data_IF_809921430643
#
_entry.id   IF_809921430643
#
_cell.length_a   1.000
_cell.length_b   1.000
_cell.length_c   1.000
_cell.angle_alpha   90.00
_cell.angle_beta   90.00
_cell.angle_gamma   90.00
#
_symmetry.space_group_name_H-M   'P 1'
#
loop_
_entity.id
_entity.type
_entity.pdbx_description
1 polymer ?
#
# COMPACT_ATOMS: atom_id res chain seq x y z
N UNK A 1 -4.49 9.06 -18.70
CA UNK A 1 -3.76 8.21 -17.62
C UNK A 1 -2.42 8.61 -17.22
N UNK A 2 -1.96 8.71 -16.38
CA UNK A 2 -0.22 8.89 -15.88
C UNK A 2 -0.03 7.26 -15.90
N UNK A 3 1.22 7.09 -16.46
CA UNK A 3 1.57 5.91 -16.31
C UNK A 3 3.06 6.34 -15.03
N UNK A 4 2.86 4.71 -14.28
CA UNK A 4 4.02 4.90 -13.32
C UNK A 4 5.30 4.78 -14.31
N UNK A 5 6.33 5.55 -13.52
CA UNK A 5 7.63 5.37 -14.13
C UNK A 5 7.84 3.90 -13.27
N UNK A 6 9.20 3.01 -14.01
CA UNK A 6 9.75 2.23 -13.72
C UNK A 6 10.63 2.13 -11.80
N UNK A 7 11.28 3.63 -11.40
CA UNK A 7 11.49 3.88 -10.44
C UNK A 7 10.43 3.62 -9.43
N UNK A 8 9.38 4.44 -10.02
CA UNK A 8 7.62 4.32 -9.16
C UNK A 8 7.74 3.10 -8.86
N UNK A 9 7.17 2.03 -9.48
CA UNK A 9 7.00 0.67 -9.78
C UNK A 9 7.82 0.19 -8.82
N UNK A 10 8.95 0.44 -9.00
CA UNK A 10 10.69 -0.44 -7.71
C UNK A 10 10.05 0.20 -6.40
N UNK A 11 9.91 1.19 -6.53
CA UNK A 11 9.65 1.93 -4.43
C UNK A 11 7.76 1.50 -4.41
N UNK A 12 7.00 1.32 -5.36
CA UNK A 12 6.14 0.24 -4.67
C UNK A 12 5.96 -0.87 -4.25
N UNK A 13 7.02 -1.60 -5.29
CA UNK A 13 7.27 -2.93 -4.88
C UNK A 13 8.30 -3.64 -3.54
N UNK A 14 9.54 -2.59 -3.73
CA UNK A 14 9.77 -2.39 -2.03
C UNK A 14 9.35 -2.36 -0.78
N UNK A 15 8.44 -0.88 -0.83
CA UNK A 15 7.47 -0.98 0.28
C UNK A 15 6.55 -2.08 0.80
N UNK A 16 6.36 -2.47 -0.54
CA UNK A 16 5.43 -3.65 -0.57
C UNK A 16 5.68 -5.11 0.10
N UNK A 17 7.21 -5.22 -0.26
CA UNK A 17 7.91 -6.51 0.03
C UNK A 17 7.91 -6.57 1.37
N UNK A 18 8.68 -5.21 2.16
CA UNK A 18 8.37 -5.01 3.61
C UNK A 18 7.22 -5.82 4.45
N UNK A 19 6.26 -5.79 3.60
CA UNK A 19 4.83 -5.88 4.83
C UNK A 19 4.39 -7.78 4.34
N UNK A 20 4.79 -7.89 2.96
CA UNK A 20 4.31 -9.28 2.50
C UNK A 20 5.29 -10.15 2.31
N UNK A 21 5.79 -10.79 4.32
CA UNK A 21 6.88 -11.59 4.49
C UNK A 21 6.39 -12.91 3.83
N UNK A 22 5.52 -13.56 3.08
CA UNK A 22 4.94 -14.51 2.62
C UNK A 22 5.33 -14.61 1.37
N UNK A 23 5.56 -13.27 0.23
CA UNK A 23 5.71 -13.30 -0.64
C UNK A 23 4.23 -13.63 -1.76
N UNK A 24 2.76 -13.31 -1.31
CA UNK A 24 1.60 -14.11 -1.54
C UNK A 24 1.43 -13.40 -2.39
N UNK A 25 2.15 -11.68 -2.77
CA UNK A 25 1.55 -10.77 -3.70
C UNK A 25 0.35 -9.79 -2.57
N UNK A 26 -0.02 -10.14 -1.47
CA UNK A 26 -0.81 -9.51 -0.25
C UNK A 26 -0.45 -9.24 1.08
N UNK A 27 -0.56 -7.96 1.56
CA UNK A 27 -0.94 -7.26 2.59
C UNK A 27 -2.04 -7.79 3.48
N UNK A 28 -1.93 -7.19 4.87
CA UNK A 28 -3.13 -7.20 5.84
C UNK A 28 -3.99 -5.93 5.68
N UNK A 29 -4.94 -5.65 5.87
CA UNK A 29 -5.68 -4.66 5.57
C UNK A 29 -4.85 -3.50 6.79
N UNK A 30 -4.50 -3.99 8.05
CA UNK A 30 -3.76 -3.59 9.34
C UNK A 30 -2.43 -2.90 8.21
N UNK A 31 -1.97 -3.55 7.60
CA UNK A 31 -0.64 -3.11 7.33
C UNK A 31 -0.80 -2.11 5.97
N UNK A 32 -1.63 -1.70 5.25
CA UNK A 32 -2.20 -0.42 4.53
C UNK A 32 -1.65 0.82 4.80
N UNK A 33 -1.50 0.73 6.06
CA UNK A 33 -1.23 2.38 6.34
C UNK A 33 0.21 2.89 6.41
N UNK A 34 0.70 1.81 6.88
CA UNK A 34 2.14 1.75 6.53
C UNK A 34 2.89 1.68 5.43
N UNK A 35 2.16 0.81 4.49
CA UNK A 35 2.62 0.88 3.25
C UNK A 35 2.18 1.99 2.74
N UNK A 36 1.47 2.92 2.87
CA UNK A 36 0.89 4.54 2.20
C UNK A 36 1.78 5.44 2.67
N UNK A 37 2.64 5.06 4.10
CA UNK A 37 2.97 5.81 4.52
C UNK A 37 4.96 5.68 3.99
N UNK A 38 4.85 4.19 3.81
CA UNK A 38 6.27 4.00 3.22
C UNK A 38 6.72 4.49 1.96
N UNK A 39 5.53 4.76 1.10
CA UNK A 39 5.32 5.87 -0.33
C UNK A 39 5.22 7.09 -0.29
N UNK A 40 5.65 7.69 0.92
CA UNK A 40 5.72 9.24 1.09
C UNK A 40 4.17 9.60 1.24
N UNK A 41 2.96 9.08 1.31
CA UNK A 41 1.95 9.40 1.81
C UNK A 41 1.42 9.19 3.45
N UNK A 42 0.46 10.45 3.79
CA UNK A 42 0.18 10.53 4.88
C UNK A 42 -1.50 10.76 5.24
N UNK A 43 -2.08 9.26 4.98
CA UNK A 43 -3.85 8.83 5.10
C UNK A 43 -3.71 8.98 6.93
N UNK A 44 -4.89 9.24 6.88
CA UNK A 44 -5.43 8.93 8.46
C UNK A 44 -5.93 7.37 8.52
N UNK A 45 -5.98 6.87 9.63
CA UNK A 45 -6.26 6.04 10.30
C UNK A 45 -8.08 5.39 9.36
N UNK A 46 -8.35 6.92 9.59
CA UNK A 46 -9.96 7.03 9.15
C UNK A 46 -10.19 6.82 7.53
N UNK A 47 -9.32 7.39 6.70
CA UNK A 47 -9.59 7.10 5.17
C UNK A 47 -8.99 5.80 5.06
N UNK A 48 -7.77 5.26 5.66
CA UNK A 48 -7.41 3.92 5.66
C UNK A 48 -8.86 2.74 5.24
N UNK A 49 -9.26 3.17 6.67
CA UNK A 49 -10.63 2.46 7.07
C UNK A 49 -11.53 2.45 6.09
N UNK A 50 -12.01 3.90 6.25
CA UNK A 50 -12.98 3.80 5.23
C UNK A 50 -12.82 3.45 3.61
N UNK A 51 -11.14 3.45 2.82
CA UNK A 51 -11.07 2.43 1.99
C UNK A 51 -11.27 1.32 1.99
N UNK A 52 -11.19 0.48 2.95
CA UNK A 52 -11.38 -0.68 3.10
C UNK A 52 -12.35 -0.98 3.09
N UNK A 53 -13.22 -0.34 3.83
CA UNK A 53 -14.97 -0.53 3.45
C UNK A 53 -15.78 -0.93 2.73
N UNK A 54 -15.28 0.54 1.40
CA UNK A 54 -15.68 0.95 0.15
C UNK A 54 -15.27 0.33 -0.83
N UNK A 55 -14.39 -0.74 -0.54
CA UNK A 55 -13.33 -1.70 -1.51
C UNK A 55 -13.97 -3.23 -1.02
N UNK A 56 -14.61 -3.36 0.06
CA UNK A 56 -15.03 -4.65 0.61
C UNK A 56 -13.44 -5.71 -0.12
N UNK A 57 -12.35 -5.30 0.88
CA UNK A 57 -11.38 -5.96 1.18
C UNK A 57 -10.79 -6.22 2.41
#
# INVERSE_FOLDING_TARGET
AKFLSQDQINEFKECFSLYDKKQKGKIKASDLLAVMRCLGASPTPGEVQRHLHLHRI
#
